data_IF_349499632546
#
_entry.id   IF_349499632546
#
_cell.length_a   1.000
_cell.length_b   1.000
_cell.length_c   1.000
_cell.angle_alpha   90.00
_cell.angle_beta   90.00
_cell.angle_gamma   90.00
#
_symmetry.space_group_name_H-M   'P 1'
#
loop_
_entity.id
_entity.type
_entity.pdbx_description
1 polymer ?
#
# COMPACT_ATOMS: atom_id res chain seq x y z
N UNK A 1 -15.32 2.12 -14.41
CA UNK A 1 -13.94 3.17 -14.42
C UNK A 1 -12.90 2.36 -14.03
N UNK A 2 -11.91 2.78 -15.25
CA UNK A 2 -10.70 2.39 -15.02
C UNK A 2 -9.83 2.48 -13.81
N UNK A 3 -8.72 1.72 -13.94
CA UNK A 3 -8.27 1.65 -12.32
C UNK A 3 -6.96 3.03 -12.53
N UNK A 4 -6.28 3.22 -13.59
CA UNK A 4 -6.09 4.36 -13.62
C UNK A 4 -6.88 5.79 -13.03
N UNK A 5 -8.04 5.78 -13.20
CA UNK A 5 -8.53 6.54 -12.59
C UNK A 5 -8.51 6.64 -11.17
N UNK A 6 -9.18 5.92 -10.93
CA UNK A 6 -9.06 5.45 -9.24
C UNK A 6 -7.44 6.21 -8.79
N UNK A 7 -6.82 5.15 -9.10
CA UNK A 7 -5.38 5.91 -8.85
C UNK A 7 -5.12 7.05 -8.70
N UNK A 8 -5.51 7.93 -9.68
CA UNK A 8 -5.22 9.41 -9.31
C UNK A 8 -6.15 10.15 -8.76
N UNK A 9 -7.15 9.58 -7.96
CA UNK A 9 -8.20 10.14 -7.08
C UNK A 9 -7.25 10.02 -6.09
N UNK A 10 -6.96 8.49 -5.52
CA UNK A 10 -6.10 8.35 -4.27
C UNK A 10 -5.06 9.20 -4.10
N UNK A 11 -4.05 9.43 -5.36
CA UNK A 11 -3.31 10.48 -4.78
C UNK A 11 -3.64 11.99 -4.67
N UNK A 12 -4.77 12.64 -5.15
CA UNK A 12 -5.53 13.62 -5.48
C UNK A 12 -6.19 13.68 -4.25
N UNK A 13 -6.39 12.30 -3.28
CA UNK A 13 -7.50 13.00 -2.22
C UNK A 13 -6.12 12.98 -0.90
N UNK A 14 -5.32 11.75 -1.15
CA UNK A 14 -4.14 12.04 -0.01
C UNK A 14 -3.40 13.86 0.02
N UNK A 15 -2.95 13.96 -1.39
CA UNK A 15 -2.41 15.42 -1.59
C UNK A 15 -3.24 16.70 -0.91
N UNK A 16 -4.49 16.51 -1.31
CA UNK A 16 -5.40 17.84 -0.90
C UNK A 16 -5.45 17.50 0.78
N UNK A 17 -5.78 16.28 1.51
CA UNK A 17 -6.15 16.44 2.68
C UNK A 17 -5.22 16.17 3.70
N UNK A 18 -4.15 15.01 3.49
CA UNK A 18 -3.28 14.48 4.77
C UNK A 18 -1.51 15.48 4.15
N UNK A 19 -1.39 15.05 2.19
CA UNK A 19 0.34 15.52 2.33
C UNK A 19 0.11 17.05 0.91
N UNK A 20 -1.13 17.93 1.78
CA UNK A 20 -1.14 19.74 1.11
C UNK A 20 0.73 20.30 1.36
N UNK A 21 1.27 20.03 2.29
CA UNK A 21 2.34 20.94 2.38
C UNK A 21 3.58 19.78 1.58
N UNK A 22 3.57 18.65 1.48
CA UNK A 22 4.11 18.12 0.74
C UNK A 22 3.92 16.59 -0.26
N UNK A 23 3.32 17.38 -1.50
CA UNK A 23 2.31 16.40 -1.84
C UNK A 23 3.17 14.93 -2.03
N UNK A 24 3.12 13.95 -2.31
CA UNK A 24 3.42 12.76 -3.08
C UNK A 24 3.22 12.56 -4.42
N UNK A 25 4.62 11.77 -4.97
CA UNK A 25 4.97 12.49 -6.51
C UNK A 25 4.72 10.39 -6.80
N UNK A 26 4.37 10.45 -7.81
CA UNK A 26 4.20 8.90 -8.57
C UNK A 26 4.89 8.97 -8.92
N UNK A 27 6.28 7.57 -8.93
CA UNK A 27 7.39 6.64 -8.90
C UNK A 27 6.93 5.53 -9.71
N UNK A 28 6.23 4.33 -9.64
CA UNK A 28 5.55 3.55 -10.39
C UNK A 28 4.09 2.62 -10.19
N UNK A 29 3.46 2.76 -11.28
CA UNK A 29 2.04 2.20 -10.83
C UNK A 29 2.03 0.81 -11.68
N UNK A 30 1.14 0.11 -10.93
CA UNK A 30 0.25 -1.12 -11.67
C UNK A 30 -1.05 -1.24 -11.21
N UNK A 31 -1.58 -2.28 -11.87
CA UNK A 31 -3.18 -2.59 -11.79
C UNK A 31 -3.77 -2.17 -10.54
N UNK A 32 -3.40 -2.04 -9.06
CA UNK A 32 -4.47 -1.79 -7.95
C UNK A 32 -3.65 -1.29 -6.79
N UNK A 33 -2.00 -1.16 -7.52
CA UNK A 33 -1.09 -0.21 -6.52
C UNK A 33 -0.27 0.76 -7.27
N UNK A 34 0.42 1.51 -6.05
CA UNK A 34 1.37 2.93 -6.70
C UNK A 34 2.43 2.85 -5.66
N UNK A 35 3.16 3.28 -6.36
CA UNK A 35 4.72 3.65 -5.78
C UNK A 35 5.11 5.36 -5.99
N UNK A 36 5.13 5.72 -4.34
CA UNK A 36 5.01 6.88 -4.26
C UNK A 36 5.82 7.86 -3.27
N UNK A 37 6.47 9.23 -3.53
CA UNK A 37 7.23 9.59 -2.31
C UNK A 37 6.96 10.65 -2.50
N UNK A 38 7.40 11.59 -0.74
CA UNK A 38 7.46 13.09 -0.93
C UNK A 38 8.83 13.13 -0.11
N UNK A 39 8.82 14.54 0.35
CA UNK A 39 10.21 15.11 1.11
C UNK A 39 10.66 13.14 2.20
N UNK A 40 9.52 12.78 3.07
CA UNK A 40 9.77 12.40 4.36
C UNK A 40 9.69 10.99 3.97
N UNK A 41 8.60 10.56 3.04
CA UNK A 41 8.08 8.93 2.81
C UNK A 41 8.38 8.71 1.51
N UNK A 42 8.47 6.82 1.48
CA UNK A 42 8.43 6.31 0.57
C UNK A 42 7.11 5.14 0.64
N UNK A 43 6.40 5.22 0.19
CA UNK A 43 5.12 4.42 0.02
C UNK A 43 4.36 3.61 -1.28
N UNK A 44 3.70 2.57 -0.48
CA UNK A 44 3.64 1.66 -1.91
C UNK A 44 1.39 1.71 -1.47
N UNK A 45 0.75 2.81 -2.31
CA UNK A 45 -0.69 2.79 -2.21
C UNK A 45 -1.36 1.80 -2.62
N UNK A 46 -2.10 1.21 -2.17
CA UNK A 46 -3.19 -0.10 -2.44
C UNK A 46 -4.66 -0.01 -2.40
N UNK A 47 -5.33 -0.23 -3.42
CA UNK A 47 -6.79 0.43 -3.67
C UNK A 47 -7.17 -1.63 -3.17
N UNK A 48 -8.38 -1.23 -1.83
CA UNK A 48 -8.60 -2.29 -1.60
C UNK A 48 -10.32 -2.42 -2.32
N UNK A 49 -10.50 -2.53 -3.12
CA UNK A 49 -12.11 -2.49 -3.59
C UNK A 49 -12.90 -3.51 -3.09
N UNK A 50 -12.62 -5.03 -2.57
CA UNK A 50 -13.31 -5.70 -2.38
C UNK A 50 -13.82 -5.74 -1.39
N UNK A 51 -12.89 -5.06 0.30
CA UNK A 51 -12.84 -5.13 1.49
C UNK A 51 -13.19 -4.07 1.77
N UNK A 52 -13.54 -4.02 3.37
CA UNK A 52 -13.31 -2.97 4.52
C UNK A 52 -12.31 -2.90 5.21
N UNK A 53 -11.91 -2.44 6.34
CA UNK A 53 -10.54 -2.61 7.21
C UNK A 53 -11.09 -3.63 8.16
N UNK A 54 -12.08 -3.70 8.48
CA UNK A 54 -12.35 -4.60 9.68
C UNK A 54 -12.58 -5.84 9.04
N UNK A 55 -12.74 -6.02 8.06
CA UNK A 55 -12.77 -7.47 7.44
C UNK A 55 -12.37 -8.89 8.07
N UNK A 56 -10.95 -8.51 7.56
CA UNK A 56 -9.51 -8.71 7.61
C UNK A 56 -8.24 -8.64 8.30
N UNK A 57 -9.20 -7.52 9.72
CA UNK A 57 -8.09 -6.71 10.57
C UNK A 57 -7.13 -5.94 10.15
N UNK A 58 -7.20 -5.42 9.05
CA UNK A 58 -6.22 -4.65 8.31
C UNK A 58 -5.68 -4.95 6.88
N UNK A 59 -4.40 -5.26 6.16
CA UNK A 59 -4.16 -5.78 4.66
C UNK A 59 -3.19 -6.65 5.11
N UNK A 60 -3.35 -7.90 3.89
CA UNK A 60 -2.04 -8.34 3.42
C UNK A 60 -0.65 -7.38 2.87
N UNK A 61 0.36 -7.79 3.60
CA UNK A 61 1.62 -6.71 2.34
C UNK A 61 2.66 -8.04 2.01
N UNK A 62 2.79 -8.37 0.44
CA UNK A 62 4.07 -8.98 -0.04
C UNK A 62 5.28 -9.09 0.23
N UNK A 63 5.76 -10.16 1.08
CA UNK A 63 7.28 -9.84 1.68
C UNK A 63 8.34 -8.95 0.22
N UNK A 64 7.96 -9.27 -0.37
CA UNK A 64 9.09 -8.42 -1.61
C UNK A 64 8.53 -6.60 -1.85
N UNK A 65 7.70 -6.44 -1.45
CA UNK A 65 7.57 -5.11 -1.09
C UNK A 65 7.70 -4.78 0.11
N UNK A 66 7.68 -5.21 1.24
CA UNK A 66 7.77 -4.96 2.82
C UNK A 66 9.21 -4.63 2.68
N UNK A 67 10.14 -5.93 2.22
CA UNK A 67 11.68 -5.31 1.68
C UNK A 67 12.33 -4.69 1.09
N UNK A 68 11.41 -4.31 -0.27
CA UNK A 68 12.10 -3.21 -1.44
C UNK A 68 11.68 -1.69 -0.48
N UNK A 69 10.49 -0.97 0.41
CA UNK A 69 10.31 -0.19 0.76
C UNK A 69 11.23 0.06 1.89
N UNK A 70 11.48 -0.75 2.97
CA UNK A 70 12.14 -0.82 4.26
C UNK A 70 13.83 -0.69 3.51
N UNK A 71 14.19 -1.48 2.71
CA UNK A 71 15.46 -1.23 1.90
C UNK A 71 15.80 0.38 1.30
N UNK A 72 14.77 0.22 0.41
CA UNK A 72 14.98 1.99 -0.32
C UNK A 72 14.95 3.12 0.46
N UNK A 73 13.89 2.89 1.65
CA UNK A 73 13.92 4.06 2.89
C UNK A 73 14.97 4.77 3.20
N UNK A 74 15.92 3.37 3.65
CA UNK A 74 17.10 3.67 4.26
C UNK A 74 18.60 4.47 3.58
N UNK A 75 18.10 4.22 1.49
CA UNK A 75 18.70 4.39 1.32
C UNK A 75 18.64 6.00 0.67
N UNK A 76 17.07 6.32 0.81
CA UNK A 76 16.47 7.39 0.91
C UNK A 76 16.73 8.39 2.05
N UNK A 77 16.88 7.81 2.83
CA UNK A 77 17.05 8.69 3.98
C UNK A 77 14.91 9.09 4.38
N UNK A 78 14.19 8.13 4.66
CA UNK A 78 12.86 8.48 4.60
C UNK A 78 12.47 7.20 5.50
N UNK A 79 11.06 7.08 5.44
CA UNK A 79 9.71 6.76 6.55
C UNK A 79 9.42 5.46 4.99
N UNK A 80 8.95 3.92 5.46
CA UNK A 80 8.84 3.48 4.65
C UNK A 80 7.20 3.02 5.13
N UNK A 81 6.41 3.53 4.34
CA UNK A 81 4.66 3.46 4.84
C UNK A 81 3.83 2.22 3.60
N UNK A 82 3.34 1.70 4.08
CA UNK A 82 2.35 1.16 3.11
C UNK A 82 0.47 1.49 3.55
N UNK A 83 -0.34 2.63 2.62
CA UNK A 83 -1.24 2.78 2.63
C UNK A 83 -2.02 2.45 1.90
N UNK A 84 -3.82 1.73 2.32
CA UNK A 84 -4.60 0.81 1.79
C UNK A 84 -5.84 2.04 1.80
N UNK A 85 -6.76 2.42 0.77
CA UNK A 85 -7.85 2.47 0.44
C UNK A 85 -8.76 1.45 0.72
N UNK A 86 -9.72 1.29 1.73
CA UNK A 86 -10.87 0.34 1.56
C UNK A 86 -11.94 0.62 0.61
N UNK A 87 -12.85 -0.06 0.60
CA UNK A 87 -13.95 -0.12 0.16
C UNK A 87 -15.12 0.78 0.96
N UNK A 88 -15.00 1.09 2.08
CA UNK A 88 -15.76 2.42 2.62
C UNK A 88 -15.15 3.38 2.28
N UNK A 89 -14.00 3.88 1.92
CA UNK A 89 -13.87 5.43 1.13
C UNK A 89 -12.88 5.20 2.22
N UNK A 90 -12.71 4.52 3.62
CA UNK A 90 -11.01 4.92 4.27
C UNK A 90 -9.79 5.15 3.72
N UNK A 91 -8.85 5.65 4.56
CA UNK A 91 -7.23 5.38 4.36
C UNK A 91 -6.74 5.23 5.64
N UNK A 92 -6.13 4.05 5.40
CA UNK A 92 -5.46 3.52 6.91
C UNK A 92 -3.81 3.03 6.16
N UNK A 93 -2.92 3.43 7.05
CA UNK A 93 -1.85 3.98 6.77
C UNK A 93 -0.63 3.14 8.32
N UNK A 94 0.38 2.10 7.58
CA UNK A 94 1.20 1.71 8.31
C UNK A 94 2.36 2.26 7.68
N UNK A 95 3.50 2.54 9.48
CA UNK A 95 5.05 2.57 8.97
C UNK A 95 5.49 1.61 9.38
N UNK A 96 5.99 1.13 8.92
CA UNK A 96 6.97 -0.12 8.34
C UNK A 96 8.18 -0.08 9.79
N UNK A 97 8.97 0.72 10.13
CA UNK A 97 9.66 0.78 10.80
C UNK A 97 9.59 0.95 12.20
N UNK A 98 7.66 1.20 12.28
CA UNK A 98 7.47 1.10 13.76
C UNK A 98 6.41 0.32 14.09
N UNK A 99 6.06 -0.79 13.40
CA UNK A 99 5.14 -1.54 13.18
C UNK A 99 5.60 -2.79 13.38
N UNK A 100 5.19 -3.88 14.24
CA UNK A 100 5.86 -4.88 14.55
C UNK A 100 6.19 -5.55 13.40
N UNK A 101 7.03 -6.66 12.52
CA UNK A 101 7.35 -7.29 11.82
C UNK A 101 6.59 -8.32 11.72
N UNK A 102 6.14 -8.30 10.27
CA UNK A 102 5.24 -9.58 10.01
C UNK A 102 5.51 -10.90 10.30
N UNK A 103 5.17 -11.57 10.05
CA UNK A 103 5.19 -13.09 10.47
C UNK A 103 5.06 -13.74 8.66
N UNK A 104 5.96 -14.09 7.87
CA UNK A 104 5.99 -14.48 6.59
C UNK A 104 5.25 -16.42 6.45
N UNK A 105 3.97 -16.07 5.85
CA UNK A 105 3.84 -17.36 5.61
C UNK A 105 3.46 -17.28 4.06
N UNK A 106 2.84 -18.54 3.14
CA UNK A 106 2.87 -18.72 1.58
C UNK A 106 1.15 -18.78 1.68
N UNK A 107 0.55 -17.59 0.59
CA UNK A 107 -0.37 -17.67 0.33
C UNK A 107 -0.31 -17.67 -1.40
N UNK A 108 -1.00 -18.21 -2.21
CA UNK A 108 -1.45 -18.49 -3.34
C UNK A 108 -2.17 -17.16 -4.16
N UNK A 109 -1.38 -16.36 -4.73
CA UNK A 109 -2.32 -14.96 -5.13
C UNK A 109 -1.29 -14.57 -6.82
N UNK A 110 -2.12 -13.68 -7.36
CA UNK A 110 -2.54 -13.62 -8.92
C UNK A 110 -0.44 -13.15 -9.06
N UNK A 111 -0.17 -13.58 -10.02
CA UNK A 111 1.26 -13.34 -10.04
C UNK A 111 1.52 -12.15 -10.55
N UNK A 112 0.44 -11.30 -11.53
CA UNK A 112 0.26 -10.03 -11.83
C UNK A 112 -0.98 -9.46 -11.75
N UNK A 113 -1.18 -8.18 -11.83
CA UNK A 113 -2.72 -7.84 -11.41
C UNK A 113 -2.90 -7.08 -12.61
N UNK A 114 -2.33 -7.35 -13.89
CA UNK A 114 -2.34 -6.59 -15.21
C UNK A 114 -3.80 -7.47 -15.92
N UNK A 115 -4.34 -6.74 -16.95
CA UNK A 115 -5.12 -7.13 -17.91
C UNK A 115 -4.66 -8.70 -18.72
N UNK A 116 -5.56 -9.32 -18.97
CA UNK A 116 -5.15 -10.76 -19.22
C UNK A 116 -5.35 -12.16 -18.58
N UNK A 117 -4.72 -13.38 -19.02
CA UNK A 117 -4.96 -14.30 -18.34
C UNK A 117 -4.50 -14.37 -16.46
N UNK A 118 -4.74 -14.45 -15.19
CA UNK A 118 -4.11 -14.48 -14.13
C UNK A 118 -3.70 -15.76 -13.78
N UNK A 119 -2.88 -15.80 -13.63
CA UNK A 119 -2.04 -16.93 -12.88
C UNK A 119 -1.60 -16.73 -11.52
N UNK A 120 -2.17 -18.09 -10.90
CA UNK A 120 -1.95 -17.63 -9.46
C UNK A 120 -0.67 -18.22 -9.05
N UNK A 121 0.20 -17.85 -8.26
CA UNK A 121 1.52 -18.44 -7.50
C UNK A 121 1.93 -18.18 -5.95
N UNK A 122 2.49 -18.93 -6.02
CA UNK A 122 2.78 -18.84 -3.68
C UNK A 122 3.30 -17.63 -3.66
N UNK A 123 3.28 -16.79 -2.99
CA UNK A 123 4.09 -15.95 -2.46
C UNK A 123 4.20 -15.13 -1.08
N UNK A 124 5.28 -14.80 -0.56
CA UNK A 124 5.74 -14.76 1.09
C UNK A 124 4.70 -13.23 1.06
N UNK A 125 3.49 -13.70 2.26
CA UNK A 125 2.88 -12.09 2.89
C UNK A 125 2.97 -12.61 4.33
N UNK A 126 2.67 -11.24 4.29
CA UNK A 126 2.61 -11.19 5.69
C UNK A 126 0.93 -10.14 6.63
N UNK A 127 0.67 -10.01 7.93
CA UNK A 127 -0.15 -9.65 7.75
C UNK A 127 -0.07 -8.35 8.10
N UNK A 128 -0.66 -6.80 8.21
CA UNK A 128 -0.45 -5.84 9.00
C UNK A 128 -1.94 -5.69 9.41
N UNK A 129 -1.49 -4.94 10.66
CA UNK A 129 -2.43 -5.60 11.80
C UNK A 129 -3.10 -3.98 11.74
N UNK A 130 -4.92 -4.10 11.92
CA UNK A 130 -5.14 -2.45 11.97
C UNK A 130 -4.77 -1.88 13.37
N UNK A 131 -4.97 -2.61 14.17
CA UNK A 131 -4.74 -1.94 15.43
C UNK A 131 -3.26 -0.99 15.60
N UNK A 132 -2.50 -1.60 14.62
CA UNK A 132 -1.00 -1.33 14.02
C UNK A 132 -0.99 0.12 13.35
N UNK A 133 -2.00 0.42 12.59
CA UNK A 133 -2.22 1.45 11.59
C UNK A 133 -2.89 2.50 12.26
N UNK A 134 -2.59 3.36 11.41
CA UNK A 134 -3.53 5.12 10.99
C UNK A 134 -4.12 5.29 10.37
N UNK A 135 -5.94 5.53 10.87
CA UNK A 135 -6.47 5.93 10.11
C UNK A 135 -5.96 7.48 9.39
N UNK A 136 -6.01 7.87 8.42
CA UNK A 136 -5.56 8.67 7.76
C UNK A 136 -6.86 9.68 6.96
N UNK A 137 -8.36 9.39 6.86
CA UNK A 137 -8.94 9.81 6.14
C UNK A 137 -10.22 8.57 6.61
#
# INVERSE_FOLDING_TARGET
MNWQYTQRKMIEELNTKIFDRDPVQLLKESYSSMDVRNTNYIMELKNREKYGPHDFDGSLIEKIKYDFLTTQSKVEGKIPGYVCRFNDGSYWAWNLDKVEKPVWYKKDLPESTHFGKIEFVPKDVGDLKLKDGKKLI
#
